data_IF_743355335078
#
_entry.id   IF_743355335078
#
_cell.length_a   1.000
_cell.length_b   1.000
_cell.length_c   1.000
_cell.angle_alpha   90.00
_cell.angle_beta   90.00
_cell.angle_gamma   90.00
#
_symmetry.space_group_name_H-M   'P 1'
#
loop_
_entity.id
_entity.type
_entity.pdbx_description
1 polymer ?
#
# COMPACT_ATOMS: atom_id res chain seq x y z
N UNK A 1 -8.75 29.42 -23.41
CA UNK A 1 -8.56 29.57 -22.68
C UNK A 1 -8.82 28.14 -22.27
N UNK A 2 -7.72 27.14 -21.91
CA UNK A 2 -7.80 25.74 -21.61
C UNK A 2 -7.09 26.41 -20.33
N UNK A 3 -8.27 25.47 -19.44
CA UNK A 3 -7.97 25.40 -17.68
C UNK A 3 -7.60 24.31 -17.65
N UNK A 4 -6.35 24.15 -17.12
CA UNK A 4 -5.51 23.17 -16.57
C UNK A 4 -5.79 23.10 -14.90
N UNK A 5 -5.49 21.49 -14.80
CA UNK A 5 -6.26 21.10 -13.52
C UNK A 5 -5.07 19.76 -13.22
N UNK A 6 -4.58 19.35 -12.29
CA UNK A 6 -4.39 19.99 -10.88
C UNK A 6 -3.73 19.14 -9.70
N UNK A 7 -3.11 19.55 -8.75
CA UNK A 7 -2.20 19.42 -7.71
C UNK A 7 -3.38 18.94 -6.44
N UNK A 8 -3.23 17.52 -6.07
CA UNK A 8 -3.75 17.26 -4.93
C UNK A 8 -2.71 17.32 -3.88
N UNK A 9 -3.18 18.36 -2.55
CA UNK A 9 -2.37 18.08 -1.31
C UNK A 9 -2.84 17.16 -0.45
N UNK A 10 -2.19 16.01 -0.20
CA UNK A 10 -2.54 15.04 0.74
C UNK A 10 -2.27 15.47 1.59
N UNK A 11 -3.14 16.38 2.55
CA UNK A 11 -2.99 16.70 3.75
C UNK A 11 -3.17 15.36 4.74
N UNK A 12 -2.47 15.64 5.56
CA UNK A 12 -2.70 13.53 6.94
C UNK A 12 -4.31 13.98 6.94
N UNK A 13 -4.88 13.06 6.20
CA UNK A 13 -6.50 12.80 6.12
C UNK A 13 -6.13 12.05 6.78
N UNK A 14 -7.29 11.56 8.35
CA UNK A 14 -7.13 10.34 8.45
C UNK A 14 -8.21 10.02 7.68
N UNK A 15 -7.85 9.05 7.42
CA UNK A 15 -9.29 7.86 6.60
C UNK A 15 -10.22 7.42 7.61
N UNK A 16 -11.19 7.20 7.85
CA UNK A 16 -12.20 6.92 8.55
C UNK A 16 -12.03 5.13 8.46
N UNK A 17 -11.51 4.32 9.26
CA UNK A 17 -11.84 3.29 9.18
C UNK A 17 -11.22 2.04 8.38
N UNK A 18 -10.21 1.58 8.67
CA UNK A 18 -9.42 0.30 8.23
C UNK A 18 -9.94 -0.80 8.84
N UNK A 19 -10.39 -0.96 9.98
CA UNK A 19 -11.13 -1.67 10.91
C UNK A 19 -11.76 -0.57 11.88
N UNK A 20 -12.75 -1.28 12.68
CA UNK A 20 -13.14 0.09 13.92
C UNK A 20 -12.00 0.07 15.02
N UNK A 21 -10.95 -0.12 14.66
CA UNK A 21 -10.16 -0.08 16.32
C UNK A 21 -8.31 0.39 15.37
N UNK A 22 -8.73 0.65 14.11
CA UNK A 22 -7.22 1.19 13.39
C UNK A 22 -7.70 2.73 12.02
N UNK A 23 -6.80 3.74 12.43
CA UNK A 23 -6.55 4.36 11.84
C UNK A 23 -5.55 4.83 11.22
N UNK A 24 -5.43 5.68 10.15
CA UNK A 24 -3.99 5.77 9.20
C UNK A 24 -4.27 7.03 8.72
N UNK A 25 -2.99 7.98 8.73
CA UNK A 25 -2.63 8.89 8.46
C UNK A 25 -1.12 9.37 7.56
N UNK A 26 -1.10 9.53 6.65
CA UNK A 26 -0.04 10.15 5.97
C UNK A 26 0.57 11.17 5.13
N UNK A 27 1.53 11.34 5.16
CA UNK A 27 2.41 13.00 5.29
C UNK A 27 3.31 12.94 4.11
N UNK A 28 2.96 13.10 2.81
CA UNK A 28 4.08 12.29 1.92
C UNK A 28 4.18 14.35 0.99
N UNK A 29 5.17 14.52 0.96
CA UNK A 29 5.59 15.51 -0.02
C UNK A 29 5.57 15.51 -1.17
N UNK A 30 5.08 16.39 -1.76
CA UNK A 30 4.29 16.40 -3.00
C UNK A 30 5.65 15.86 -4.04
N UNK A 31 6.55 16.47 -3.80
CA UNK A 31 8.15 16.20 -4.50
C UNK A 31 8.21 14.59 -4.44
N UNK A 32 7.96 13.83 -3.78
CA UNK A 32 7.79 12.55 -3.39
C UNK A 32 6.54 11.77 -4.39
N UNK A 33 5.59 12.42 -5.36
CA UNK A 33 4.26 11.82 -6.00
C UNK A 33 4.70 12.44 -7.47
N UNK A 34 4.86 13.64 -7.65
CA UNK A 34 4.85 14.51 -8.94
C UNK A 34 5.89 15.14 -9.42
N UNK A 35 6.57 14.94 -10.59
CA UNK A 35 7.23 14.93 -11.21
C UNK A 35 7.22 16.91 -11.82
N UNK A 36 5.90 17.18 -12.22
CA UNK A 36 5.31 18.42 -12.28
C UNK A 36 3.59 18.40 -11.47
N UNK A 37 3.54 19.27 -10.42
CA UNK A 37 2.17 19.51 -10.32
C UNK A 37 1.72 21.26 -10.37
N UNK A 38 0.60 21.73 -10.39
CA UNK A 38 -0.23 22.77 -10.53
C UNK A 38 -1.14 22.85 -9.42
N UNK A 39 -1.28 23.81 -8.54
CA UNK A 39 -2.08 24.10 -7.16
C UNK A 39 -2.87 25.54 -7.45
N UNK A 40 -4.16 25.47 -8.02
CA UNK A 40 -4.81 26.93 -7.31
C UNK A 40 -6.28 26.46 -6.55
N UNK A 41 -6.59 27.23 -5.09
CA UNK A 41 -7.68 27.27 -4.66
C UNK A 41 -8.07 28.41 -4.55
N UNK A 42 -9.34 28.24 -4.20
CA UNK A 42 -10.43 29.59 -3.57
C UNK A 42 -10.24 29.69 -2.60
N UNK A 43 -9.67 29.02 -1.57
CA UNK A 43 -9.43 28.98 -0.37
C UNK A 43 -8.68 30.00 0.01
N UNK A 44 -8.22 30.71 1.18
CA UNK A 44 -7.08 31.51 1.45
C UNK A 44 -5.82 31.01 2.00
N UNK A 45 -5.81 29.65 2.37
CA UNK A 45 -4.38 28.85 2.61
C UNK A 45 -4.48 28.14 1.43
N UNK A 46 -4.70 28.46 -0.12
CA UNK A 46 -4.11 27.78 -1.11
C UNK A 46 -4.61 26.10 -0.82
N UNK A 47 -5.93 25.70 -0.15
CA UNK A 47 -5.69 24.16 -0.07
C UNK A 47 -6.86 23.51 -0.49
N UNK A 48 -6.95 22.41 -1.16
CA UNK A 48 -7.60 21.90 -1.23
C UNK A 48 -8.59 20.34 -0.87
N UNK A 49 -9.11 20.00 0.07
CA UNK A 49 -9.39 19.16 0.96
C UNK A 49 -10.65 18.18 0.04
N UNK A 50 -10.20 16.73 -0.43
CA UNK A 50 -11.11 15.81 -0.94
C UNK A 50 -11.23 14.74 -0.25
N UNK A 51 -12.24 14.28 -0.84
CA UNK A 51 -12.52 12.81 -0.09
C UNK A 51 -13.04 11.99 -1.11
N UNK A 52 -12.92 10.86 -1.37
CA UNK A 52 -12.83 9.78 -1.99
C UNK A 52 -12.65 8.83 -1.95
N UNK A 53 -13.85 7.61 -2.38
CA UNK A 53 -13.48 6.08 -2.16
C UNK A 53 -12.15 5.64 -2.34
N UNK A 54 -11.69 4.99 -1.73
CA UNK A 54 -10.21 4.26 -1.52
C UNK A 54 -10.00 3.19 -2.96
N UNK A 55 -10.78 2.05 -2.83
CA UNK A 55 -11.29 1.30 -3.82
C UNK A 55 -11.34 1.30 -5.21
N UNK A 56 -12.01 2.72 -5.52
CA UNK A 56 -11.39 3.49 -7.33
C UNK A 56 -10.18 3.48 -7.43
N UNK A 57 -9.75 4.25 -6.40
CA UNK A 57 -8.62 5.10 -6.65
C UNK A 57 -7.62 4.07 -6.27
N UNK A 58 -7.06 2.83 -5.84
CA UNK A 58 -6.10 1.90 -5.94
C UNK A 58 -6.16 1.18 -7.21
N UNK A 59 -7.64 1.26 -7.73
CA UNK A 59 -7.99 0.11 -9.20
C UNK A 59 -7.06 1.38 -9.92
N UNK A 60 -7.46 2.28 -9.73
CA UNK A 60 -6.84 3.48 -11.24
C UNK A 60 -5.00 3.33 -10.67
N UNK A 61 -4.64 3.34 -9.42
CA UNK A 61 -2.87 3.25 -9.41
C UNK A 61 -2.70 2.06 -9.81
N UNK A 62 -3.31 0.88 -9.12
CA UNK A 62 -2.76 -0.55 -9.93
C UNK A 62 -2.72 -0.30 -11.68
N UNK A 63 -3.40 0.16 -12.58
CA UNK A 63 -3.52 0.41 -13.88
C UNK A 63 -2.54 1.08 -14.15
N UNK A 64 -2.17 2.11 -13.25
CA UNK A 64 -0.92 3.45 -13.63
C UNK A 64 0.35 2.43 -13.44
N UNK A 65 0.50 1.44 -12.53
CA UNK A 65 1.54 0.72 -12.03
C UNK A 65 2.50 -0.19 -13.44
N UNK A 66 1.48 -0.06 -14.66
CA UNK A 66 2.20 -0.63 -16.00
C UNK A 66 1.92 0.37 -17.08
N UNK A 67 2.27 1.12 -16.45
CA UNK A 67 1.61 2.88 -17.31
C UNK A 67 3.43 3.47 -17.34
N UNK A 68 3.64 4.20 -18.60
CA UNK A 68 4.52 4.87 -18.96
C UNK A 68 4.82 5.76 -17.99
N UNK A 69 3.07 6.46 -18.10
CA UNK A 69 3.26 7.97 -17.42
C UNK A 69 1.94 7.69 -16.68
N UNK A 70 1.24 8.38 -15.85
CA UNK A 70 -0.04 8.84 -15.35
C UNK A 70 -0.31 10.12 -15.02
N UNK A 71 -1.87 11.05 -15.31
CA UNK A 71 -1.63 12.13 -14.96
C UNK A 71 -3.00 12.12 -14.07
N UNK A 72 -3.06 13.18 -12.80
CA UNK A 72 -4.06 13.43 -12.20
C UNK A 72 -4.91 14.65 -12.21
N UNK A 73 -6.12 14.62 -12.40
CA UNK A 73 -6.65 16.05 -12.71
C UNK A 73 -8.14 16.15 -12.10
N UNK A 74 -8.29 16.99 -10.97
CA UNK A 74 -9.48 17.48 -10.82
C UNK A 74 -10.31 18.02 -11.80
N UNK A 75 -11.80 17.80 -12.03
CA UNK A 75 -12.74 17.81 -13.09
C UNK A 75 -13.89 17.75 -12.53
N UNK A 76 -14.76 18.60 -13.53
CA UNK A 76 -16.49 18.98 -13.12
C UNK A 76 -16.78 18.77 -14.11
N UNK A 77 -17.96 17.48 -14.31
CA UNK A 77 -18.67 16.94 -15.71
C UNK A 77 -19.88 16.88 -14.48
N UNK A 78 -20.92 17.35 -15.63
CA UNK A 78 -22.49 17.27 -14.97
C UNK A 78 -22.99 17.80 -13.72
N UNK A 79 -21.69 18.53 -13.01
CA UNK A 79 -21.96 19.26 -12.14
C UNK A 79 -21.26 18.87 -10.82
N UNK A 80 -20.84 16.98 -11.18
CA UNK A 80 -20.54 16.48 -10.14
C UNK A 80 -18.47 16.56 -10.09
N UNK A 81 -18.16 16.61 -8.87
CA UNK A 81 -16.66 16.75 -9.24
C UNK A 81 -15.81 15.42 -8.99
N UNK A 82 -15.20 15.23 -9.90
CA UNK A 82 -14.20 13.81 -10.62
C UNK A 82 -12.67 13.92 -10.54
N UNK A 83 -12.02 13.36 -9.61
CA UNK A 83 -10.51 12.90 -10.07
C UNK A 83 -10.17 11.71 -11.58
N UNK A 84 -9.94 12.42 -12.00
CA UNK A 84 -9.85 11.85 -13.54
C UNK A 84 -8.23 11.44 -13.51
N UNK A 85 -7.98 9.67 -13.26
CA UNK A 85 -6.79 9.78 -13.78
C UNK A 85 -6.34 9.75 -15.58
N UNK A 86 -5.89 9.68 -15.34
CA UNK A 86 -5.22 9.63 -17.46
C UNK A 86 -3.80 8.85 -17.23
N UNK A 87 -4.19 7.94 -17.74
CA UNK A 87 -2.86 6.28 -17.67
C UNK A 87 -2.24 6.54 -19.44
N UNK A 88 -1.29 6.47 -19.64
CA UNK A 88 -0.58 6.29 -21.33
C UNK A 88 0.45 5.19 -20.91
N UNK A 89 0.15 4.27 -21.34
CA UNK A 89 0.95 3.07 -21.17
C UNK A 89 1.29 2.30 -23.22
N UNK A 90 2.41 2.12 -23.46
CA UNK A 90 3.10 1.63 -24.70
C UNK A 90 2.75 0.15 -25.14
N UNK A 91 2.22 -0.26 -25.38
CA UNK A 91 2.26 -1.86 -26.13
C UNK A 91 3.20 -2.80 -26.82
N UNK A 92 4.02 -3.27 -26.50
CA UNK A 92 5.04 -3.76 -27.41
C UNK A 92 4.01 -5.14 -27.22
N UNK A 93 4.03 -4.70 -28.34
CA UNK A 93 3.13 -6.56 -28.75
C UNK A 93 4.50 -7.53 -28.76
N UNK A 94 4.22 -8.02 -28.01
CA UNK A 94 5.41 -9.39 -27.90
C UNK A 94 4.73 -10.77 -29.31
N UNK A 95 5.68 -10.29 -30.36
CA UNK A 95 5.05 -10.89 -31.03
C UNK A 95 5.30 -12.75 -30.89
N UNK A 96 4.66 -13.41 -30.56
CA UNK A 96 4.50 -14.08 -30.31
C UNK A 96 4.24 -15.12 -31.52
N UNK A 97 5.58 -15.49 -32.43
CA UNK A 97 5.46 -15.67 -33.68
C UNK A 97 5.16 -17.34 -33.45
N UNK A 98 3.94 -17.50 -33.32
CA UNK A 98 2.97 -18.76 -33.46
C UNK A 98 3.49 -19.76 -34.81
N UNK A 99 4.13 -20.86 -35.17
CA UNK A 99 3.86 -21.06 -36.27
C UNK A 99 2.52 -21.18 -37.19
N UNK A 100 2.34 -20.41 -38.67
CA UNK A 100 1.23 -20.32 -39.36
C UNK A 100 1.21 -21.73 -39.99
N UNK A 101 -0.39 -22.55 -38.95
CA UNK A 101 -0.31 -24.05 -39.67
C UNK A 101 -1.38 -23.75 -40.52
N UNK A 102 -1.10 -23.44 -42.09
CA UNK A 102 -1.79 -23.23 -43.08
C UNK A 102 -0.67 -24.44 -44.17
N UNK A 103 -1.10 -25.54 -44.42
CA UNK A 103 -1.72 -26.30 -45.76
C UNK A 103 -0.70 -26.53 -46.66
N UNK A 104 0.46 -27.52 -46.58
CA UNK A 104 0.91 -27.84 -47.75
C UNK A 104 0.28 -29.57 -48.07
N UNK A 105 -0.90 -29.61 -48.91
CA UNK A 105 -0.93 -31.30 -49.27
C UNK A 105 0.03 -31.40 -50.19
N UNK A 106 1.14 -32.33 -49.35
CA UNK A 106 1.60 -33.52 -50.04
C UNK A 106 0.83 -34.10 -51.35
N UNK A 107 0.63 -34.05 -52.38
CA UNK A 107 0.30 -35.57 -53.35
C UNK A 107 1.13 -35.27 -53.79
N UNK A 108 1.56 -37.47 -53.58
CA UNK A 108 2.20 -37.57 -53.84
C UNK A 108 1.74 -38.51 -55.22
N UNK A 109 3.70 -38.29 -56.26
CA UNK A 109 3.57 -39.15 -57.57
C UNK A 109 4.57 -40.41 -57.71
N UNK A 110 4.19 -41.13 -58.06
CA UNK A 110 4.30 -42.56 -58.72
C UNK A 110 4.81 -42.33 -60.03
N UNK A 111 6.16 -42.35 -60.16
CA UNK A 111 6.67 -42.96 -61.61
C UNK A 111 5.60 -43.29 -62.72
N UNK A 112 6.03 -42.68 -63.81
CA UNK A 112 5.64 -42.85 -65.34
C UNK A 112 5.78 -41.69 -66.26
N UNK A 113 6.96 -41.84 -67.07
CA UNK A 113 6.78 -41.68 -68.55
C UNK A 113 6.53 -40.15 -68.91
N UNK A 114 7.52 -39.38 -69.87
CA UNK A 114 7.21 -39.63 -71.41
C UNK A 114 7.09 -37.37 -71.23
N UNK A 115 8.04 -36.90 -71.99
CA UNK A 115 7.99 -36.24 -73.46
C UNK A 115 7.12 -35.01 -73.41
N UNK A 116 7.99 -33.41 -74.29
CA UNK A 116 7.42 -32.56 -74.69
C UNK A 116 7.05 -31.35 -73.97
N UNK A 117 7.31 -30.60 -73.64
CA UNK A 117 7.54 -29.43 -74.74
C UNK A 117 6.34 -28.26 -74.73
N UNK A 118 6.32 -26.96 -74.97
CA UNK A 118 5.33 -26.30 -74.50
C UNK A 118 5.38 -25.23 -73.97
N UNK A 119 5.76 -24.21 -74.12
CA UNK A 119 5.84 -22.74 -74.31
C UNK A 119 4.07 -21.86 -73.96
N UNK A 120 3.62 -21.31 -73.17
CA UNK A 120 2.69 -20.39 -73.46
C UNK A 120 2.93 -19.46 -71.88
N UNK A 121 2.93 -18.01 -72.13
CA UNK A 121 2.19 -16.86 -71.65
C UNK A 121 1.04 -16.57 -71.34
N UNK A 122 0.94 -16.02 -69.96
CA UNK A 122 -0.21 -15.04 -69.90
C UNK A 122 -0.40 -14.75 -68.96
N UNK A 123 -0.37 -13.62 -68.33
CA UNK A 123 -0.14 -12.88 -67.54
C UNK A 123 -1.80 -12.95 -66.64
N UNK A 124 -1.17 -13.37 -64.82
CA UNK A 124 -2.19 -12.37 -64.09
C UNK A 124 -1.48 -11.83 -62.92
N UNK A 125 -1.94 -10.86 -62.14
CA UNK A 125 -1.20 -9.52 -61.93
C UNK A 125 -1.27 -10.16 -60.60
N UNK A 126 0.42 -10.03 -59.75
CA UNK A 126 0.62 -10.13 -58.50
C UNK A 126 0.51 -9.16 -57.89
N UNK A 127 -0.81 -9.41 -57.28
CA UNK A 127 -1.42 -8.45 -56.14
C UNK A 127 -0.30 -9.10 -54.95
N UNK A 128 0.73 -8.11 -55.02
CA UNK A 128 1.68 -7.52 -53.92
C UNK A 128 0.84 -7.08 -52.86
N UNK A 129 0.10 -7.59 -51.72
CA UNK A 129 -0.53 -7.02 -50.41
C UNK A 129 0.65 -6.00 -49.97
N UNK A 130 0.43 -4.67 -50.14
CA UNK A 130 1.01 -3.64 -49.69
C UNK A 130 0.44 -3.46 -48.29
N UNK A 131 1.56 -4.84 -47.48
CA UNK A 131 1.55 -5.13 -45.75
C UNK A 131 2.19 -3.63 -45.41
N UNK A 132 1.23 -2.79 -45.47
CA UNK A 132 2.01 -1.96 -44.31
C UNK A 132 2.26 -2.20 -43.31
N UNK A 133 3.95 -2.43 -43.43
CA UNK A 133 4.50 -2.70 -41.77
C UNK A 133 4.69 -1.21 -41.04
N UNK A 134 3.43 -0.96 -40.86
CA UNK A 134 3.18 0.29 -39.45
C UNK A 134 3.32 -0.80 -38.01
N UNK A 135 4.90 -1.13 -37.83
CA UNK A 135 4.98 -2.15 -36.72
C UNK A 135 4.42 -0.72 -35.49
N UNK A 136 3.03 -0.80 -35.23
CA UNK A 136 2.62 0.78 -34.48
C UNK A 136 2.33 0.20 -33.48
N UNK A 137 3.40 0.64 -32.54
CA UNK A 137 3.71 0.53 -31.06
C UNK A 137 2.11 1.29 -30.87
N UNK A 138 1.50 1.13 -30.43
CA UNK A 138 -0.18 1.33 -30.13
C UNK A 138 0.04 1.50 -28.66
N UNK A 139 0.27 3.38 -28.61
CA UNK A 139 0.23 3.86 -27.35
C UNK A 139 -1.42 3.37 -27.13
N UNK A 140 -1.73 2.81 -25.70
CA UNK A 140 -3.06 3.14 -25.24
C UNK A 140 -3.03 3.98 -23.91
N UNK A 141 -4.38 5.06 -23.88
CA UNK A 141 -4.42 5.54 -23.17
C UNK A 141 -5.68 5.39 -22.53
N UNK A 142 -5.59 4.97 -20.88
CA UNK A 142 -6.81 4.79 -20.34
C UNK A 142 -7.00 5.88 -18.88
N UNK A 143 -8.46 6.32 -19.22
CA UNK A 143 -8.60 7.33 -18.54
C UNK A 143 -9.99 6.35 -17.30
N UNK A 144 -9.30 7.00 -15.92
CA UNK A 144 -10.10 6.39 -14.70
C UNK A 144 -10.95 7.31 -13.88
N UNK A 145 -12.08 8.38 -14.10
CA UNK A 145 -13.15 8.84 -13.46
C UNK A 145 -13.27 8.56 -11.60
N UNK A 146 -12.97 9.15 -11.04
CA UNK A 146 -13.51 8.80 -9.53
C UNK A 146 -13.97 9.92 -9.08
N UNK A 147 -15.39 10.09 -8.84
CA UNK A 147 -16.61 10.65 -7.79
C UNK A 147 -15.58 11.08 -6.22
N UNK A 148 -15.11 12.35 -6.46
CA UNK A 148 -14.67 13.44 -5.49
C UNK A 148 -15.50 13.98 -4.63
N UNK A 149 -15.73 13.77 -3.28
CA UNK A 149 -16.15 15.13 -2.13
C UNK A 149 -15.27 16.08 -2.22
N UNK A 150 -15.59 18.11 -2.39
CA UNK A 150 -14.74 18.73 -2.27
C UNK A 150 -14.83 19.01 -0.01
N UNK A 151 -14.12 19.38 0.09
CA UNK A 151 -14.79 19.05 1.92
C UNK A 151 -14.34 20.87 2.30
N UNK A 152 -15.09 21.52 2.96
CA UNK A 152 -14.51 22.76 3.52
C UNK A 152 -13.77 22.43 4.84
N UNK A 153 -12.69 23.17 5.49
CA UNK A 153 -11.81 23.58 5.67
C UNK A 153 -12.38 23.17 7.16
N UNK A 154 -13.70 23.97 7.77
CA UNK A 154 -14.25 23.45 9.49
C UNK A 154 -14.56 22.13 9.22
N UNK A 155 -14.91 21.55 8.27
CA UNK A 155 -15.20 19.96 8.26
C UNK A 155 -14.03 18.83 8.46
N UNK A 156 -12.75 19.74 8.02
CA UNK A 156 -11.38 18.70 7.67
C UNK A 156 -10.70 18.85 9.29
N UNK A 157 -11.23 20.01 9.98
CA UNK A 157 -10.60 20.26 11.71
C UNK A 157 -11.77 19.37 12.40
N UNK A 158 -13.13 18.84 12.56
CA UNK A 158 -13.76 17.78 12.55
C UNK A 158 -13.63 16.66 12.41
N UNK A 159 -12.26 16.16 11.47
CA UNK A 159 -12.18 14.90 11.28
C UNK A 159 -10.61 14.99 11.97
N UNK A 160 -10.24 15.44 13.40
CA UNK A 160 -9.11 15.55 13.94
C UNK A 160 -8.99 14.24 14.58
N UNK A 161 -6.90 14.42 14.49
CA UNK A 161 -6.21 13.41 14.87
C UNK A 161 -6.99 12.59 16.45
N UNK A 162 -7.47 11.21 16.73
CA UNK A 162 -7.63 11.19 17.94
C UNK A 162 -6.44 11.70 18.81
N UNK A 163 -7.26 12.46 19.93
CA UNK A 163 -6.25 12.57 21.56
C UNK A 163 -5.70 11.38 21.86
N UNK A 164 -4.24 10.86 21.46
CA UNK A 164 -3.86 10.30 21.77
C UNK A 164 -3.51 10.40 22.88
N UNK A 165 -2.90 9.79 24.00
CA UNK A 165 -2.16 9.73 25.22
C UNK A 165 -0.83 9.86 24.87
N UNK A 166 0.26 10.32 25.93
CA UNK A 166 1.17 10.08 25.69
C UNK A 166 1.60 9.11 25.75
N UNK A 167 2.44 8.59 24.79
CA UNK A 167 3.03 7.08 24.60
C UNK A 167 4.18 7.23 25.93
N UNK A 168 4.23 5.74 26.80
CA UNK A 168 4.92 4.90 27.49
C UNK A 168 6.01 4.69 27.09
N UNK A 169 6.28 3.66 25.89
CA UNK A 169 7.36 3.47 25.82
C UNK A 169 7.47 3.77 23.96
N UNK A 170 8.88 4.00 23.44
CA UNK A 170 8.94 4.35 22.04
C UNK A 170 10.37 3.43 21.44
N UNK A 171 10.32 2.85 20.33
CA UNK A 171 11.06 1.66 20.28
C UNK A 171 11.34 1.73 18.68
N UNK A 172 12.45 1.63 18.45
CA UNK A 172 12.46 1.37 16.58
C UNK A 172 12.36 -0.24 16.69
N UNK A 173 11.80 -0.51 15.43
CA UNK A 173 11.24 -1.74 14.98
C UNK A 173 12.35 -2.55 14.37
N UNK A 174 12.63 -3.69 14.21
CA UNK A 174 12.93 -4.73 13.61
C UNK A 174 12.41 -4.66 12.02
N UNK A 175 12.94 -5.15 11.04
CA UNK A 175 12.71 -4.99 9.69
C UNK A 175 11.24 -5.78 9.50
N UNK A 176 10.00 -4.85 9.30
CA UNK A 176 8.64 -5.31 9.36
C UNK A 176 8.36 -6.27 8.37
N UNK A 177 9.20 -7.02 7.02
CA UNK A 177 9.01 -7.89 6.71
C UNK A 177 9.03 -9.12 7.69
N UNK A 178 10.07 -9.50 8.17
CA UNK A 178 10.93 -10.43 9.11
C UNK A 178 9.50 -10.38 10.42
N UNK A 179 9.54 -9.32 11.00
CA UNK A 179 8.16 -9.11 12.22
C UNK A 179 6.70 -9.68 11.83
N UNK A 180 6.48 -9.35 10.16
CA UNK A 180 5.29 -9.99 9.70
C UNK A 180 5.39 -11.57 9.34
N UNK A 181 6.41 -11.76 8.73
CA UNK A 181 6.70 -13.36 8.52
C UNK A 181 6.75 -14.17 9.50
N UNK A 182 6.93 -13.46 11.49
CA UNK A 182 6.70 -14.36 12.37
C UNK A 182 4.82 -14.33 12.96
N UNK A 183 4.62 -13.13 12.87
CA UNK A 183 3.30 -12.74 13.30
C UNK A 183 2.26 -13.76 11.88
N UNK A 184 2.45 -13.57 11.07
CA UNK A 184 2.19 -14.39 10.05
C UNK A 184 1.70 -15.87 10.50
N UNK A 185 2.78 -16.35 10.89
CA UNK A 185 3.22 -17.99 11.54
C UNK A 185 2.35 -18.31 12.98
N UNK A 186 2.15 -17.39 13.60
CA UNK A 186 1.70 -17.42 14.54
C UNK A 186 -0.45 -17.54 14.61
N UNK A 187 -0.52 -16.57 13.48
CA UNK A 187 -1.93 -16.67 13.29
C UNK A 187 -2.18 -17.96 12.98
N UNK A 188 -1.48 -18.24 11.66
CA UNK A 188 -1.71 -19.78 11.11
C UNK A 188 -1.44 -21.24 12.22
N UNK A 189 -0.89 -20.62 13.59
CA UNK A 189 -0.90 -21.76 14.07
C UNK A 189 -1.86 -21.66 15.51
N UNK A 190 -2.14 -20.73 16.07
CA UNK A 190 -3.96 -20.70 15.99
C UNK A 190 -4.72 -20.96 15.36
N UNK A 191 -5.03 -20.78 14.41
CA UNK A 191 -5.86 -21.39 13.51
C UNK A 191 -5.95 -22.49 12.75
N UNK A 192 -4.53 -23.39 12.68
CA UNK A 192 -4.34 -24.73 12.62
C UNK A 192 -4.73 -26.05 14.20
N UNK A 193 -4.10 -24.84 15.45
CA UNK A 193 -4.53 -25.22 16.69
C UNK A 193 -6.34 -25.88 17.17
N UNK A 194 -7.02 -25.29 16.84
CA UNK A 194 -8.44 -25.09 16.50
C UNK A 194 -8.92 -26.12 16.07
N UNK A 195 -8.70 -26.13 14.48
CA UNK A 195 -9.26 -27.16 13.86
C UNK A 195 -8.43 -28.86 13.96
N UNK A 196 -7.63 -28.90 14.80
CA UNK A 196 -6.49 -30.30 15.33
C UNK A 196 -8.17 -30.48 16.76
N UNK A 197 -7.98 -29.25 17.48
CA UNK A 197 -8.96 -29.64 18.07
C UNK A 197 -10.34 -30.38 18.24
N UNK A 198 -10.68 -31.08 17.17
CA UNK A 198 -11.64 -31.59 16.84
C UNK A 198 -13.42 -31.24 16.96
N UNK A 199 -13.49 -29.78 16.96
CA UNK A 199 -14.42 -29.18 17.05
C UNK A 199 -14.77 -29.36 15.39
N UNK A 200 -16.07 -29.52 15.20
CA UNK A 200 -16.26 -29.28 13.63
C UNK A 200 -16.99 -27.44 13.50
N UNK A 201 -15.64 -26.92 13.10
CA UNK A 201 -15.84 -25.30 12.97
C UNK A 201 -16.31 -25.66 11.33
N UNK A 202 -17.36 -25.23 11.01
CA UNK A 202 -17.70 -24.81 9.76
C UNK A 202 -16.71 -24.14 8.80
N UNK A 203 -16.13 -23.93 7.58
CA UNK A 203 -15.20 -23.43 6.91
C UNK A 203 -15.01 -21.86 7.20
N UNK A 204 -16.70 -21.02 7.33
CA UNK A 204 -16.71 -20.12 7.46
C UNK A 204 -16.34 -19.38 8.68
N UNK A 205 -16.29 -20.12 9.79
CA UNK A 205 -16.01 -19.55 11.12
C UNK A 205 -14.19 -19.53 10.87
N UNK A 206 -14.18 -20.68 10.57
CA UNK A 206 -12.21 -20.39 10.08
C UNK A 206 -11.85 -19.68 9.20
N UNK A 207 -12.40 -18.62 8.21
CA UNK A 207 -12.29 -17.64 7.54
C UNK A 207 -12.50 -16.49 8.53
N UNK A 208 -13.08 -16.46 9.36
CA UNK A 208 -13.73 -15.21 10.39
C UNK A 208 -12.67 -14.85 11.76
N UNK A 209 -12.52 -15.82 12.40
CA UNK A 209 -11.60 -16.16 13.35
C UNK A 209 -10.34 -15.30 13.02
N UNK A 210 -10.06 -14.70 13.67
CA UNK A 210 -8.47 -13.89 13.88
C UNK A 210 -8.02 -14.29 15.52
N UNK A 211 -6.95 -14.74 15.62
CA UNK A 211 -6.10 -14.89 16.99
C UNK A 211 -6.20 -13.38 17.31
N UNK A 212 -5.84 -13.09 18.97
CA UNK A 212 -5.55 -11.72 19.18
C UNK A 212 -3.80 -11.89 19.91
N UNK A 213 -2.96 -11.18 19.12
CA UNK A 213 -1.51 -11.01 19.46
C UNK A 213 -1.61 -10.41 20.70
N UNK A 214 -0.75 -10.49 21.08
CA UNK A 214 0.14 -9.40 22.13
C UNK A 214 1.40 -8.83 21.80
N UNK A 215 2.10 -7.76 21.75
CA UNK A 215 2.92 -7.21 21.34
C UNK A 215 3.32 -6.36 22.60
N UNK A 216 4.71 -6.29 23.57
CA UNK A 216 5.07 -5.23 24.08
C UNK A 216 6.60 -5.27 24.11
N UNK A 217 6.66 -3.94 24.52
CA UNK A 217 7.94 -3.34 24.54
C UNK A 217 8.41 -2.86 25.67
N UNK A 218 9.70 -2.72 26.27
CA UNK A 218 10.27 -1.81 27.06
C UNK A 218 11.69 -0.66 26.54
N UNK A 219 11.65 0.02 27.54
CA UNK A 219 12.40 0.85 27.32
C UNK A 219 14.27 0.75 27.76
N UNK A 220 14.25 -0.28 27.28
CA UNK A 220 15.53 -1.17 27.40
C UNK A 220 16.08 -1.81 26.37
N UNK A 221 15.03 -1.71 24.68
CA UNK A 221 15.62 -2.36 23.56
C UNK A 221 14.96 -3.47 23.26
N UNK A 222 14.15 -4.14 24.30
CA UNK A 222 13.64 -5.21 24.00
C UNK A 222 11.78 -5.49 23.20
N UNK A 223 11.58 -5.94 22.30
CA UNK A 223 10.32 -5.95 22.17
C UNK A 223 9.82 -7.48 21.98
N UNK A 224 8.39 -8.17 21.96
CA UNK A 224 7.91 -9.29 22.74
C UNK A 224 6.67 -9.51 21.74
N UNK A 225 6.63 -10.21 20.86
CA UNK A 225 5.86 -10.78 19.90
C UNK A 225 5.05 -12.03 20.75
N UNK A 226 3.96 -12.49 21.19
CA UNK A 226 2.91 -13.35 21.79
C UNK A 226 1.82 -13.89 21.62
N UNK A 227 1.30 -14.95 21.10
CA UNK A 227 0.58 -15.71 21.37
C UNK A 227 -0.48 -16.63 22.32
N UNK A 228 -1.01 -15.84 22.92
CA UNK A 228 -1.64 -16.85 24.14
C UNK A 228 -3.17 -17.70 23.69
N UNK A 229 -3.48 -18.82 23.81
CA UNK A 229 -4.19 -19.48 23.59
C UNK A 229 -4.49 -20.78 24.32
N UNK A 230 -5.79 -21.14 24.53
CA UNK A 230 -5.85 -22.42 25.71
C UNK A 230 -5.09 -23.74 25.09
N UNK A 231 -4.60 -23.96 24.01
CA UNK A 231 -3.71 -25.16 23.83
C UNK A 231 -2.30 -24.58 23.01
N UNK A 232 -1.89 -23.21 23.13
CA UNK A 232 -0.55 -22.50 22.40
C UNK A 232 -0.25 -21.71 23.33
N UNK A 233 0.82 -21.51 23.80
CA UNK A 233 1.47 -20.25 24.35
C UNK A 233 2.88 -20.09 23.50
N UNK A 234 2.96 -19.17 22.53
CA UNK A 234 4.58 -18.85 21.94
C UNK A 234 4.35 -17.20 22.05
N UNK A 235 6.67 -17.47 22.34
CA UNK A 235 6.39 -16.05 22.22
C UNK A 235 7.91 -15.83 20.94
N UNK A 236 8.17 -14.66 20.49
CA UNK A 236 9.43 -14.69 20.08
C UNK A 236 9.38 -13.11 20.56
N UNK A 237 10.97 -13.11 21.03
CA UNK A 237 11.73 -11.27 21.64
C UNK A 237 12.72 -11.40 20.59
N UNK A 238 12.87 -9.96 20.42
CA UNK A 238 14.16 -9.28 19.83
C UNK A 238 14.95 -8.70 20.64
N UNK A 239 15.97 -8.38 20.84
CA UNK A 239 16.98 -7.58 21.52
C UNK A 239 17.23 -6.77 21.15
N UNK A 240 18.68 -5.69 21.87
CA UNK A 240 19.11 -4.61 21.08
C UNK A 240 18.34 -3.60 20.46
N UNK A 241 17.09 -3.53 20.51
CA UNK A 241 16.92 -2.58 19.86
C UNK A 241 16.88 -1.21 20.17
N UNK A 242 16.73 0.01 19.51
CA UNK A 242 17.29 1.45 19.79
C UNK A 242 15.48 1.94 20.38
N UNK A 243 15.96 2.55 21.76
CA UNK A 243 14.62 3.81 22.09
C UNK A 243 15.54 4.86 21.66
N UNK A 244 14.28 5.66 21.00
CA UNK A 244 14.95 7.26 20.10
C UNK A 244 14.89 7.93 21.17
N UNK A 245 15.64 8.93 21.21
CA UNK A 245 15.65 10.15 22.02
C UNK A 245 14.57 10.96 21.67
N UNK A 246 13.61 11.94 22.93
CA UNK A 246 12.53 12.36 22.51
C UNK A 246 12.80 14.10 22.65
N UNK A 247 13.09 14.96 21.67
CA UNK A 247 13.19 16.08 21.54
C UNK A 247 11.51 16.96 22.88
N UNK A 248 12.65 17.61 23.94
CA UNK A 248 12.19 18.10 25.28
C UNK A 248 10.98 19.40 24.32
N UNK A 249 11.73 20.03 23.35
CA UNK A 249 10.42 20.85 22.55
C UNK A 249 9.45 20.64 22.07
N UNK A 250 9.54 19.04 21.97
CA UNK A 250 8.10 18.64 21.05
C UNK A 250 6.99 18.06 21.88
N UNK A 251 7.17 18.01 23.59
CA UNK A 251 6.58 17.33 24.62
C UNK A 251 5.62 18.15 25.26
N UNK A 252 4.23 18.06 25.65
CA UNK A 252 3.29 18.60 26.51
C UNK A 252 3.57 18.77 28.08
N UNK A 253 4.86 17.99 28.36
CA UNK A 253 5.29 17.96 29.77
C UNK A 253 6.60 18.09 29.73
N UNK A 254 6.94 18.21 30.86
CA UNK A 254 8.81 18.45 31.22
C UNK A 254 8.73 16.53 30.95
N UNK A 255 10.43 16.22 30.30
CA UNK A 255 10.92 15.07 30.10
C UNK A 255 10.88 13.92 31.64
N UNK A 256 11.07 14.64 32.48
CA UNK A 256 11.38 14.65 33.79
C UNK A 256 9.76 12.95 34.20
N UNK A 257 9.05 14.00 34.02
CA UNK A 257 7.66 13.57 34.14
C UNK A 257 6.55 12.78 33.22
N UNK A 258 7.79 12.56 31.97
CA UNK A 258 7.07 12.37 30.97
C UNK A 258 7.39 10.59 31.13
N UNK A 259 5.88 10.19 30.74
CA UNK A 259 5.54 8.37 31.19
C UNK A 259 6.54 7.34 30.61
N UNK A 260 7.52 7.96 29.55
CA UNK A 260 8.50 6.81 28.83
C UNK A 260 9.91 7.35 30.03
N UNK A 261 10.07 8.71 30.64
CA UNK A 261 11.15 8.10 31.50
C UNK A 261 10.44 7.44 32.52
N UNK A 262 9.86 7.23 33.27
CA UNK A 262 9.16 6.86 34.58
C UNK A 262 9.19 5.18 33.66
N UNK A 263 9.01 4.56 32.67
CA UNK A 263 8.91 3.43 32.03
C UNK A 263 10.72 3.25 32.26
N UNK A 264 11.39 3.61 31.64
CA UNK A 264 12.76 3.54 31.90
C UNK A 264 13.54 3.49 33.01
N UNK A 265 13.04 3.84 34.24
CA UNK A 265 13.17 4.15 35.66
C UNK A 265 12.97 2.72 36.13
N UNK A 266 11.43 2.69 36.10
CA UNK A 266 11.19 1.14 36.94
C UNK A 266 11.50 0.17 36.11
N UNK A 267 13.04 -0.32 35.46
CA UNK A 267 13.51 -0.96 35.04
C UNK A 267 13.40 -2.07 33.79
N UNK A 268 14.32 -3.07 33.41
CA UNK A 268 14.02 -3.60 32.03
C UNK A 268 13.08 -4.55 32.33
N UNK A 269 12.50 -5.06 33.42
CA UNK A 269 11.56 -6.19 33.45
C UNK A 269 9.58 -5.19 33.61
N UNK A 270 9.74 -3.77 32.97
CA UNK A 270 8.50 -3.11 32.73
C UNK A 270 8.57 -2.89 31.07
N UNK A 271 7.38 -3.85 31.01
CA UNK A 271 7.12 -3.59 29.73
C UNK A 271 5.37 -3.13 29.64
N UNK A 272 5.21 -2.24 28.17
CA UNK A 272 4.05 -1.80 27.85
C UNK A 272 3.51 -2.84 26.55
N UNK A 273 2.03 -3.05 27.13
CA UNK A 273 1.55 -4.42 26.47
C UNK A 273 0.42 -3.75 25.70
N UNK A 274 0.26 -4.18 24.61
CA UNK A 274 -0.78 -3.64 23.49
C UNK A 274 -1.39 -4.87 22.61
N UNK A 275 -2.61 -5.27 22.65
CA UNK A 275 -3.08 -6.81 22.15
C UNK A 275 -4.09 -6.07 20.28
N UNK A 276 -3.44 -6.89 20.13
CA UNK A 276 -4.23 -6.53 18.24
C UNK A 276 -4.23 -7.63 17.83
N UNK A 277 -5.37 -7.80 16.70
CA UNK A 277 -5.70 -8.42 15.93
C UNK A 277 -4.91 -9.32 14.88
N UNK A 278 -4.31 -10.65 14.51
CA UNK A 278 -3.54 -10.58 14.02
C UNK A 278 -3.99 -10.83 12.76
N UNK A 279 -4.56 -10.00 11.76
CA UNK A 279 -5.40 -10.19 10.60
C UNK A 279 -4.80 -8.66 10.16
N UNK A 280 -5.41 -7.86 11.02
CA UNK A 280 -5.08 -6.25 10.62
C UNK A 280 -3.76 -5.94 11.31
N UNK A 281 -2.95 -6.76 12.28
CA UNK A 281 -1.56 -6.68 12.50
C UNK A 281 -0.93 -6.76 11.34
N UNK A 282 -1.15 -7.90 10.72
CA UNK A 282 -0.36 -8.43 9.40
C UNK A 282 -0.89 -7.88 7.98
N UNK A 283 -1.68 -6.85 7.84
CA UNK A 283 -1.95 -5.93 7.01
C UNK A 283 -1.05 -4.62 7.11
N UNK A 284 -1.09 -4.10 8.66
CA UNK A 284 0.14 -2.69 8.86
C UNK A 284 1.24 -2.97 8.73
N UNK A 285 1.64 -4.60 9.00
CA UNK A 285 3.06 -4.71 8.31
C UNK A 285 3.02 -5.00 7.04
N UNK A 286 2.33 -4.81 6.41
CA UNK A 286 2.76 -5.13 4.89
C UNK A 286 3.25 -3.57 4.46
N UNK A 287 3.29 -2.42 5.36
CA UNK A 287 3.90 -1.29 5.03
C UNK A 287 5.57 -1.79 4.95
N UNK A 288 5.88 -2.43 5.10
CA UNK A 288 7.28 -2.76 5.33
C UNK A 288 7.94 -3.17 4.03
N UNK A 289 6.96 -3.00 3.05
CA UNK A 289 7.64 -2.82 1.11
C UNK A 289 8.14 -1.40 1.26
N UNK A 290 7.87 -0.48 1.94
CA UNK A 290 8.62 0.96 1.59
C UNK A 290 10.01 0.97 1.69
N UNK A 291 10.59 -0.06 2.75
CA UNK A 291 11.89 0.01 2.62
C UNK A 291 12.11 1.06 4.35
N UNK A 292 11.50 1.82 4.97
CA UNK A 292 11.50 2.63 6.25
C UNK A 292 12.27 2.28 7.56
N UNK A 293 12.36 3.22 7.74
CA UNK A 293 12.86 3.38 9.49
C UNK A 293 11.25 3.28 10.02
N UNK A 294 11.50 2.64 11.36
CA UNK A 294 10.21 2.06 11.88
C UNK A 294 10.62 2.46 13.25
N UNK A 295 9.36 3.48 13.83
CA UNK A 295 9.56 4.04 15.68
C UNK A 295 7.81 3.61 15.97
N UNK A 296 8.08 2.72 17.13
CA UNK A 296 6.47 2.12 17.50
C UNK A 296 6.44 3.18 18.47
N UNK A 297 5.39 3.49 19.00
CA UNK A 297 4.75 4.30 20.10
C UNK A 297 3.80 3.03 20.94
N UNK A 298 4.44 2.63 22.19
CA UNK A 298 3.22 1.84 23.01
C UNK A 298 2.44 2.78 24.25
N UNK A 299 1.03 2.67 24.17
CA UNK A 299 0.59 3.38 25.08
C UNK A 299 0.08 2.01 25.92
N UNK A 300 0.52 1.70 26.95
CA UNK A 300 0.44 0.55 27.44
C UNK A 300 -0.80 0.54 27.78
N UNK A 301 -1.46 -0.73 27.55
CA UNK A 301 -2.81 -1.46 27.65
C UNK A 301 -3.79 -0.68 26.44
N UNK A 302 -3.68 0.34 26.36
CA UNK A 302 -4.37 1.54 25.05
C UNK A 302 -4.13 1.29 24.15
N UNK A 303 -3.24 1.34 23.43
CA UNK A 303 -2.78 1.96 21.68
C UNK A 303 -1.60 1.70 21.36
N UNK A 304 -1.13 1.28 20.21
CA UNK A 304 0.30 1.55 19.38
C UNK A 304 0.47 2.59 18.39
N UNK A 305 0.98 3.30 18.63
CA UNK A 305 1.04 4.38 17.03
C UNK A 305 2.62 3.80 16.37
N UNK A 306 2.44 3.69 15.34
CA UNK A 306 3.52 3.20 14.41
C UNK A 306 3.97 4.38 13.16
N UNK A 307 5.01 5.42 13.61
CA UNK A 307 5.90 6.16 12.63
C UNK A 307 6.89 5.67 11.60
N UNK A 308 6.29 5.28 10.17
CA UNK A 308 6.63 4.92 9.27
C UNK A 308 7.63 5.96 8.23
N UNK A 309 8.78 6.00 8.41
CA UNK A 309 9.41 6.96 7.99
C UNK A 309 9.76 6.68 6.43
N UNK A 310 9.79 7.55 5.38
CA UNK A 310 9.58 6.88 3.75
C UNK A 310 11.26 7.39 3.42
N UNK A 311 12.12 6.46 2.90
CA UNK A 311 13.26 6.84 2.41
C UNK A 311 13.27 7.96 1.73
N UNK A 312 14.31 8.74 1.12
CA UNK A 312 14.61 9.70 0.26
C UNK A 312 16.22 9.59 -0.47
N UNK A 313 15.87 9.17 -1.30
CA UNK A 313 17.25 9.26 -2.07
C UNK A 313 17.70 10.09 -3.02
N UNK A 314 17.12 11.00 -3.43
CA UNK A 314 17.59 12.23 -3.96
C UNK A 314 17.92 13.67 -3.59
N UNK A 315 17.23 13.82 -2.00
CA UNK A 315 17.33 15.22 -1.62
C UNK A 315 18.00 14.79 -0.15
N UNK A 316 18.83 15.74 0.15
CA UNK A 316 19.51 16.18 1.48
C UNK A 316 18.72 16.85 2.79
N UNK A 317 18.04 17.75 2.36
CA UNK A 317 17.11 18.58 2.98
C UNK A 317 15.82 18.44 2.92
N UNK A 318 15.34 17.46 2.39
CA UNK A 318 13.41 16.86 2.57
C UNK A 318 13.24 16.93 3.39
N UNK A 319 11.90 17.20 3.89
CA UNK A 319 10.96 16.59 5.22
C UNK A 319 10.85 15.07 5.40
N UNK A 320 10.69 14.65 6.10
CA UNK A 320 10.86 13.23 6.19
C UNK A 320 9.37 12.84 5.93
N UNK A 321 9.34 12.40 5.02
CA UNK A 321 7.48 11.53 4.42
C UNK A 321 7.23 10.61 5.51
N UNK A 322 5.99 10.79 6.23
CA UNK A 322 5.68 9.44 7.26
C UNK A 322 4.38 9.12 6.88
N UNK A 323 4.20 8.04 6.64
CA UNK A 323 3.16 7.20 7.23
C UNK A 323 2.86 6.51 9.15
N UNK A 324 1.63 7.31 9.69
CA UNK A 324 1.03 6.97 10.96
C UNK A 324 0.08 5.85 10.74
N UNK A 325 0.43 5.03 11.44
CA UNK A 325 -0.60 4.08 12.09
C UNK A 325 -1.31 4.30 13.63
N UNK A 326 -2.44 4.17 13.46
CA UNK A 326 -2.99 4.40 14.98
C UNK A 326 -3.63 3.25 15.21
N UNK A 327 -3.15 2.24 16.43
CA UNK A 327 -3.85 0.53 16.38
C UNK A 327 -4.42 0.88 18.15
N UNK A 328 -5.57 1.01 18.43
CA UNK A 328 -6.32 0.98 19.68
C UNK A 328 -5.87 -0.77 19.99
N UNK A 329 -5.48 -0.73 21.54
CA UNK A 329 -5.54 -2.35 22.24
C UNK A 329 -6.54 -2.54 22.07
N UNK A 330 -7.18 -4.07 22.33
CA UNK A 330 -8.73 -4.80 22.79
C UNK A 330 -8.41 -4.54 24.25
N UNK A 331 -9.38 -4.28 24.87
CA UNK A 331 -9.45 -4.38 26.11
C UNK A 331 -9.84 -5.97 26.39
N UNK A 332 -9.64 -6.12 28.22
CA UNK A 332 -9.68 -7.89 28.45
C UNK A 332 -10.84 -7.67 28.83
#
# INVERSE_FOLDING_TARGET
MGVSLAGIRISPVWLPQFSDFMSLSSSLSMDHIFDSYQLQSAEPSNTINLELPLLPLQRALKSAANGTSASLRLTKKDGIPLLSMTITTSTTSKNDGGPSRFGHNKRNPLNAQGVLDGDDDDGIFNIEPLETHLNREREKIITQDIPVRVLHPEHVEMIMQPKVREPDVHIQLPPLMSLKAISDRFTKLAVAARVGSGTNANNSTISSYSPKLEIAANMHGSLRLSLNTDTLDVASQWDNLENPELDPRQLGCPIEEHPSTKFREEGPDKWATVRVDGKDWSKVLSVGRLEGRVIACFADEHALILYVYVPQYDDVGAEDSVVTYYVSSYSV
#
